data_IF_335841539500
#
_entry.id   IF_335841539500
#
_cell.length_a   1.000
_cell.length_b   1.000
_cell.length_c   1.000
_cell.angle_alpha   90.00
_cell.angle_beta   90.00
_cell.angle_gamma   90.00
#
_symmetry.space_group_name_H-M   'P 1'
#
loop_
_entity.id
_entity.type
_entity.pdbx_description
1 polymer ?
#
# COMPACT_ATOMS: atom_id res chain seq x y z
N UNK A 1 -42.37 9.32 14.56
CA UNK A 1 -41.92 9.02 13.16
C UNK A 1 -39.87 9.68 13.03
N UNK A 2 -39.24 8.85 14.18
CA UNK A 2 -37.97 9.06 14.77
C UNK A 2 -37.21 8.06 14.70
N UNK A 3 -37.10 7.08 13.78
CA UNK A 3 -36.23 5.92 13.78
C UNK A 3 -35.11 6.88 12.17
N UNK A 4 -34.66 7.60 12.75
CA UNK A 4 -33.07 7.74 13.60
C UNK A 4 -32.42 8.42 12.53
N UNK A 5 -31.90 9.35 12.23
CA UNK A 5 -31.05 9.57 11.37
C UNK A 5 -29.54 9.34 12.48
N UNK A 6 -29.41 9.17 13.58
CA UNK A 6 -28.55 8.34 14.01
C UNK A 6 -28.04 6.80 13.23
N UNK A 7 -29.36 6.05 12.71
CA UNK A 7 -29.17 4.77 12.02
C UNK A 7 -28.29 4.76 10.49
N UNK A 8 -28.24 5.96 9.92
CA UNK A 8 -27.87 6.73 8.50
C UNK A 8 -26.47 6.99 8.89
N UNK A 9 -26.00 8.44 9.21
CA UNK A 9 -24.64 8.18 10.30
C UNK A 9 -23.78 7.36 10.44
N UNK A 10 -24.40 6.16 11.44
CA UNK A 10 -23.25 4.97 11.47
C UNK A 10 -23.58 4.17 10.70
N UNK A 11 -23.89 4.34 9.12
CA UNK A 11 -23.54 3.37 8.56
C UNK A 11 -22.57 4.22 7.62
N UNK A 12 -22.68 5.74 6.97
CA UNK A 12 -21.58 6.51 6.67
C UNK A 12 -19.94 6.31 7.29
N UNK A 13 -20.44 5.85 8.43
CA UNK A 13 -19.15 6.07 9.07
C UNK A 13 -18.03 4.73 9.13
N UNK A 14 -18.40 3.96 8.06
CA UNK A 14 -17.24 2.58 7.92
C UNK A 14 -16.86 3.39 7.40
N UNK A 15 -15.12 2.89 7.76
CA UNK A 15 -13.90 3.10 6.81
C UNK A 15 -14.21 2.35 5.34
N UNK A 16 -14.47 3.01 4.58
CA UNK A 16 -14.65 2.56 2.89
C UNK A 16 -13.39 2.52 2.25
N UNK A 17 -12.34 3.29 3.20
CA UNK A 17 -10.60 2.74 2.64
C UNK A 17 -9.60 3.12 3.48
N UNK A 18 -8.48 2.06 3.09
CA UNK A 18 -7.08 2.41 3.79
C UNK A 18 -5.96 3.06 3.38
N UNK A 19 -5.68 4.23 3.73
CA UNK A 19 -4.44 5.13 3.04
C UNK A 19 -3.21 3.70 4.08
N UNK A 20 -2.35 3.67 3.04
CA UNK A 20 -1.15 2.98 3.44
C UNK A 20 0.08 3.80 2.60
N UNK A 21 0.96 3.14 3.92
CA UNK A 21 2.60 3.37 3.41
C UNK A 21 3.83 2.50 3.71
N UNK A 22 4.68 2.54 3.22
CA UNK A 22 5.61 1.80 3.55
C UNK A 22 6.79 1.70 3.01
N UNK A 23 8.14 0.64 2.93
CA UNK A 23 9.27 0.48 2.55
C UNK A 23 9.57 -0.71 2.11
N UNK A 24 10.46 -0.98 1.32
CA UNK A 24 11.06 -1.92 0.41
C UNK A 24 12.23 -2.06 0.33
N UNK A 25 13.10 -2.78 1.43
CA UNK A 25 14.48 -2.66 1.47
C UNK A 25 15.26 -3.60 0.50
N UNK A 26 16.58 -3.78 -0.19
CA UNK A 26 17.93 -4.45 -0.87
C UNK A 26 16.97 -4.88 -2.09
N UNK A 27 16.60 -3.84 -2.81
CA UNK A 27 16.04 -3.99 -4.46
C UNK A 27 16.43 -3.82 -5.37
N UNK A 28 16.45 -4.21 -6.59
CA UNK A 28 17.08 -3.80 -7.84
C UNK A 28 15.33 -3.55 -8.07
N UNK A 29 15.52 -2.46 -8.92
CA UNK A 29 14.32 -1.97 -9.42
C UNK A 29 12.99 -2.65 -10.22
N UNK A 30 13.50 -3.42 -10.88
CA UNK A 30 12.96 -4.14 -11.41
C UNK A 30 12.12 -5.44 -10.62
N UNK A 31 12.80 -6.01 -9.44
CA UNK A 31 12.24 -6.84 -8.75
C UNK A 31 11.34 -6.50 -7.73
N UNK A 32 11.86 -4.84 -7.71
CA UNK A 32 10.60 -4.06 -6.95
C UNK A 32 9.19 -4.00 -7.75
N UNK A 33 9.32 -3.26 -9.25
CA UNK A 33 8.47 -3.18 -10.12
C UNK A 33 7.57 -4.46 -10.14
N UNK A 34 8.75 -5.91 -10.29
CA UNK A 34 7.76 -7.06 -10.57
C UNK A 34 6.75 -7.51 -9.51
N UNK A 35 7.36 -6.93 -8.09
CA UNK A 35 6.59 -7.41 -6.85
C UNK A 35 5.60 -6.41 -7.30
N UNK A 36 5.72 -5.53 -7.23
CA UNK A 36 3.80 -4.49 -7.42
C UNK A 36 3.45 -5.01 -8.62
N UNK A 37 3.88 -5.23 -9.76
CA UNK A 37 2.76 -5.88 -10.98
C UNK A 37 2.41 -7.28 -10.84
N UNK A 38 2.82 -8.49 -10.04
CA UNK A 38 1.91 -9.53 -8.95
C UNK A 38 1.11 -9.62 -8.09
N UNK A 39 1.75 -8.26 -7.47
CA UNK A 39 0.82 -7.79 -6.23
C UNK A 39 -0.88 -7.50 -6.84
N UNK A 40 -0.77 -6.38 -7.96
CA UNK A 40 -1.71 -6.01 -8.49
C UNK A 40 -2.37 -7.02 -9.36
N UNK A 41 -1.78 -7.74 -10.03
CA UNK A 41 -2.22 -8.46 -11.17
C UNK A 41 -2.57 -8.11 -12.37
N UNK A 42 -1.33 -7.42 -12.62
CA UNK A 42 -1.35 -6.36 -13.82
C UNK A 42 -0.23 -5.98 -14.57
N UNK A 43 0.35 -5.91 -15.26
CA UNK A 43 1.19 -5.31 -16.05
C UNK A 43 1.51 -4.04 -16.42
N UNK A 44 0.24 -3.58 -16.12
CA UNK A 44 -0.10 -1.94 -16.64
C UNK A 44 0.33 -1.12 -15.67
N UNK A 45 1.45 -0.74 -15.42
CA UNK A 45 2.26 0.13 -14.19
C UNK A 45 2.88 1.26 -15.13
N UNK A 46 2.60 2.32 -14.49
CA UNK A 46 3.54 3.59 -15.34
C UNK A 46 4.66 3.53 -14.52
N UNK A 47 5.77 3.27 -15.22
CA UNK A 47 6.73 3.37 -14.87
C UNK A 47 7.82 4.72 -15.55
N UNK A 48 8.51 5.67 -14.82
CA UNK A 48 9.90 6.39 -14.97
C UNK A 48 10.96 6.43 -14.85
N UNK A 49 11.75 6.06 -15.36
CA UNK A 49 13.57 6.04 -15.33
C UNK A 49 13.95 7.47 -14.76
N UNK A 50 14.12 7.99 -13.56
CA UNK A 50 14.46 9.04 -13.50
C UNK A 50 16.39 9.35 -13.49
N UNK A 51 16.67 10.34 -13.98
CA UNK A 51 18.61 10.67 -14.07
C UNK A 51 19.29 9.86 -12.09
N UNK A 52 18.26 9.93 -11.24
CA UNK A 52 17.95 9.57 -9.94
C UNK A 52 17.84 9.00 -9.62
N UNK A 53 17.14 7.85 -10.13
CA UNK A 53 16.37 6.72 -9.57
C UNK A 53 15.04 5.97 -10.73
N UNK A 54 13.75 5.39 -9.59
CA UNK A 54 13.23 4.86 -10.36
C UNK A 54 11.49 5.34 -9.34
N UNK A 55 10.53 5.44 -10.25
CA UNK A 55 9.06 5.88 -10.23
C UNK A 55 8.09 4.99 -10.69
N UNK A 56 7.11 4.19 -10.12
CA UNK A 56 6.28 3.58 -10.65
C UNK A 56 4.71 4.32 -9.89
N UNK A 57 4.00 4.42 -10.83
CA UNK A 57 2.48 4.72 -10.56
C UNK A 57 1.76 3.75 -11.05
N UNK A 58 0.83 3.30 -10.40
CA UNK A 58 -0.78 2.78 -10.54
C UNK A 58 -1.99 3.02 -10.01
N UNK A 59 -2.63 3.37 -10.51
CA UNK A 59 -4.52 3.81 -10.26
C UNK A 59 -5.09 3.25 -10.91
N UNK A 60 -6.36 2.73 -10.78
CA UNK A 60 -7.65 2.17 -11.03
C UNK A 60 -8.61 2.86 -10.25
N UNK A 61 -10.24 2.43 -10.14
CA UNK A 61 -11.06 2.58 -9.70
C UNK A 61 -11.14 2.43 -8.15
N UNK A 62 -10.43 1.25 -7.16
CA UNK A 62 -10.57 0.80 -6.31
C UNK A 62 -8.97 1.03 -5.48
N UNK A 63 -7.85 1.56 -6.43
CA UNK A 63 -6.31 1.34 -6.25
C UNK A 63 -5.27 2.16 -6.44
N UNK A 64 -4.81 3.28 -5.63
CA UNK A 64 -3.91 4.20 -6.14
C UNK A 64 -2.44 3.42 -5.32
N UNK A 65 -1.13 3.85 -5.94
CA UNK A 65 -0.11 3.62 -5.56
C UNK A 65 0.76 4.54 -5.96
N UNK A 66 1.74 5.04 -5.60
CA UNK A 66 3.24 5.51 -5.60
C UNK A 66 4.33 5.08 -5.00
N UNK A 67 4.83 4.48 -5.97
CA UNK A 67 6.61 3.77 -5.17
C UNK A 67 7.93 4.69 -5.98
N UNK A 68 8.70 5.42 -5.11
CA UNK A 68 10.04 5.24 -5.50
C UNK A 68 10.93 5.09 -5.00
N UNK A 69 12.61 5.51 -5.45
CA UNK A 69 13.76 5.26 -4.92
C UNK A 69 13.98 6.30 -4.46
N UNK A 70 14.03 5.67 -2.76
CA UNK A 70 14.72 6.93 -1.87
C UNK A 70 16.39 7.49 -2.41
N UNK A 71 15.91 8.77 -2.20
CA UNK A 71 17.57 9.71 -2.32
C UNK A 71 18.38 9.26 -1.22
N UNK A 72 19.12 8.41 -1.08
CA UNK A 72 20.88 7.78 0.00
C UNK A 72 22.02 8.26 -0.48
N UNK A 73 22.59 8.35 0.90
CA UNK A 73 23.99 8.65 0.44
C UNK A 73 24.95 7.86 -0.44
N UNK A 74 26.04 7.94 -0.88
CA UNK A 74 26.55 7.38 -1.47
C UNK A 74 26.75 5.52 -0.71
N UNK A 75 27.31 4.47 -1.17
CA UNK A 75 27.66 3.61 -0.13
C UNK A 75 26.16 2.91 0.60
N UNK A 76 25.24 3.75 0.47
CA UNK A 76 23.92 2.98 1.28
C UNK A 76 23.20 2.52 0.34
N UNK A 77 22.82 1.00 0.39
CA UNK A 77 21.51 0.43 -0.59
C UNK A 77 20.58 1.13 -0.38
N UNK A 78 20.16 0.74 -2.21
CA UNK A 78 18.62 1.50 -2.55
C UNK A 78 17.87 1.10 -1.57
N UNK A 79 16.96 1.63 -1.26
CA UNK A 79 15.19 1.24 -1.25
C UNK A 79 14.21 2.02 -0.96
N UNK A 80 13.21 1.27 -1.32
CA UNK A 80 11.80 1.84 -1.86
C UNK A 80 11.27 2.49 -1.06
N UNK A 81 10.62 3.36 -1.38
CA UNK A 81 9.33 4.13 -0.24
C UNK A 81 7.92 4.10 -1.49
N UNK A 82 6.93 4.10 -0.59
CA UNK A 82 5.72 4.01 -1.17
C UNK A 82 4.51 4.39 -0.51
N UNK A 83 3.36 4.34 -0.98
CA UNK A 83 2.33 4.90 -0.51
C UNK A 83 1.42 4.96 -1.32
N UNK A 84 -0.59 4.64 -1.08
CA UNK A 84 -0.99 4.41 -1.62
C UNK A 84 -2.52 4.46 -1.04
N UNK A 85 -3.31 4.04 -1.73
CA UNK A 85 -4.80 3.52 -1.09
C UNK A 85 -5.66 2.88 -1.56
N UNK A 86 -6.59 1.82 -1.10
CA UNK A 86 -7.00 0.75 -1.32
C UNK A 86 -8.80 1.00 -0.77
N UNK A 87 -9.79 1.26 -1.64
CA UNK A 87 -10.75 1.13 -1.11
C UNK A 87 -11.62 -0.20 -1.14
N UNK A 88 -13.15 -0.13 -0.89
CA UNK A 88 -13.59 -1.08 -1.08
C UNK A 88 -13.65 -1.72 1.02
N UNK A 89 -14.16 -2.63 1.02
CA UNK A 89 -14.53 -3.88 2.69
C UNK A 89 -12.71 -3.96 3.39
N UNK A 90 -12.83 -3.27 4.58
CA UNK A 90 -11.77 -2.93 5.54
C UNK A 90 -10.56 -4.35 5.25
N UNK A 91 -11.07 -5.41 5.63
CA UNK A 91 -10.72 -7.07 5.97
C UNK A 91 -10.10 -7.66 4.72
N UNK A 92 -10.66 -6.95 3.29
CA UNK A 92 -10.31 -7.39 2.20
C UNK A 92 -9.14 -6.47 1.82
N UNK A 93 -8.79 -5.25 1.81
CA UNK A 93 -8.11 -4.47 1.54
C UNK A 93 -6.47 -4.98 2.57
N UNK A 94 -7.32 -5.39 3.74
CA UNK A 94 -5.87 -5.97 4.40
C UNK A 94 -5.60 -6.96 4.45
N UNK A 95 -5.77 -8.09 3.91
CA UNK A 95 -5.81 -8.69 3.06
C UNK A 95 -4.93 -8.91 1.84
N UNK A 96 -5.06 -7.80 0.87
CA UNK A 96 -4.37 -7.08 -0.50
C UNK A 96 -3.21 -6.61 0.45
N UNK A 97 -3.14 -5.88 1.33
CA UNK A 97 -1.63 -5.71 1.94
C UNK A 97 -0.37 -6.69 2.30
N UNK A 98 -1.67 -7.56 3.16
CA UNK A 98 -0.67 -8.92 3.29
C UNK A 98 -0.53 -9.53 2.49
N UNK A 99 -1.02 -9.64 0.81
CA UNK A 99 -0.52 -10.17 -0.23
C UNK A 99 0.92 -9.70 -0.27
N UNK A 100 0.38 -8.49 -0.85
CA UNK A 100 2.12 -7.51 -0.83
C UNK A 100 3.09 -7.97 -0.08
N UNK A 101 2.79 -8.26 1.38
CA UNK A 101 3.95 -8.71 2.03
C UNK A 101 4.41 -9.79 1.58
N UNK A 102 2.95 -10.82 0.90
CA UNK A 102 3.81 -11.93 0.70
C UNK A 102 4.59 -12.64 -0.57
N UNK A 103 4.09 -11.11 -1.23
CA UNK A 103 4.94 -11.48 -2.71
C UNK A 103 6.41 -10.81 -2.51
N UNK A 104 6.87 -9.50 -1.45
CA UNK A 104 7.73 -9.33 -0.95
C UNK A 104 8.57 -10.53 -0.85
N UNK A 105 8.26 -11.21 0.58
CA UNK A 105 9.17 -11.97 0.69
C UNK A 105 9.63 -13.63 0.12
N UNK A 106 8.23 -13.93 -0.79
CA UNK A 106 8.54 -14.42 -2.37
C UNK A 106 9.81 -13.89 -3.22
N UNK A 107 10.35 -13.18 -3.05
CA UNK A 107 10.92 -12.58 -3.85
C UNK A 107 12.52 -12.14 -2.95
N UNK A 108 12.87 -12.55 -1.88
CA UNK A 108 13.94 -11.92 -0.74
C UNK A 108 13.37 -10.64 -0.32
N UNK A 109 12.77 -9.93 -0.97
CA UNK A 109 12.59 -8.18 -0.69
C UNK A 109 12.30 -8.06 1.27
N UNK A 110 12.74 -7.39 2.12
CA UNK A 110 12.16 -7.04 3.48
C UNK A 110 11.22 -5.80 3.25
N UNK A 111 9.96 -5.44 3.50
CA UNK A 111 8.94 -5.05 3.24
C UNK A 111 8.33 -5.03 4.52
N UNK A 112 7.97 -3.80 4.93
CA UNK A 112 7.00 -3.65 6.29
C UNK A 112 6.05 -1.94 5.59
N UNK A 113 4.81 -2.31 5.89
CA UNK A 113 3.61 -1.26 5.37
C UNK A 113 3.02 -1.23 6.83
N UNK A 114 2.91 0.52 7.13
CA UNK A 114 1.80 1.01 7.64
C UNK A 114 0.84 1.07 6.96
N UNK A 115 -0.89 1.24 7.74
CA UNK A 115 -2.26 1.01 7.21
C UNK A 115 -2.87 1.90 8.23
N UNK A 116 -3.41 2.71 8.08
CA UNK A 116 -4.43 3.67 8.75
C UNK A 116 -5.75 3.46 7.89
N UNK A 117 -6.83 3.21 8.52
CA UNK A 117 -8.49 3.34 7.96
C UNK A 117 -9.01 4.40 8.22
N UNK A 118 -9.37 5.17 6.85
CA UNK A 118 -9.72 6.70 6.81
C UNK A 118 -11.10 6.70 6.22
N UNK A 119 -11.91 8.04 6.36
CA UNK A 119 -12.70 8.31 5.47
C UNK A 119 -12.29 8.59 4.50
N UNK A 120 -13.66 9.31 3.51
CA UNK A 120 -14.03 9.65 2.31
C UNK A 120 -12.77 11.17 1.97
N UNK A 121 -12.76 12.17 3.19
CA UNK A 121 -11.93 13.13 2.78
C UNK A 121 -10.53 13.06 2.98
N UNK A 122 -10.04 11.76 3.33
CA UNK A 122 -8.95 10.69 3.93
C UNK A 122 -8.58 11.35 5.28
N UNK A 123 -9.47 11.82 6.20
CA UNK A 123 -9.05 11.41 7.46
C UNK A 123 -9.13 10.73 8.13
N UNK A 124 -8.02 9.93 9.28
CA UNK A 124 -8.09 8.90 9.98
C UNK A 124 -9.53 8.49 10.89
N UNK A 125 -9.86 7.67 10.79
CA UNK A 125 -10.87 7.04 11.35
C UNK A 125 -10.68 5.46 12.43
N UNK A 126 -9.37 5.41 12.62
CA UNK A 126 -8.94 4.13 13.28
C UNK A 126 -7.54 4.31 13.39
N UNK A 127 -6.82 3.92 14.14
CA UNK A 127 -5.47 3.47 14.80
C UNK A 127 -4.57 2.95 13.41
N UNK A 128 -3.25 3.99 13.45
CA UNK A 128 -2.47 3.11 12.07
C UNK A 128 -2.15 1.80 13.03
N UNK A 129 -1.49 1.14 11.65
CA UNK A 129 -1.43 -0.50 12.55
C UNK A 129 -0.36 -1.02 10.95
N UNK A 130 1.08 -1.21 11.47
CA UNK A 130 1.93 -1.91 11.23
C UNK A 130 2.06 -3.76 10.87
N UNK A 131 2.29 -4.14 9.50
CA UNK A 131 1.70 -5.53 9.30
C UNK A 131 3.30 -5.47 8.70
N UNK A 132 4.29 -6.85 8.57
CA UNK A 132 5.43 -7.27 8.25
C UNK A 132 5.63 -8.79 8.01
N UNK A 133 6.58 -9.19 7.81
CA UNK A 133 6.73 -10.62 7.25
C UNK A 133 6.29 -11.55 8.60
N UNK A 134 6.67 -11.09 9.53
CA UNK A 134 6.08 -11.90 11.27
C UNK A 134 4.26 -12.07 11.57
N UNK A 135 3.72 -11.22 10.41
CA UNK A 135 2.58 -11.08 10.38
C UNK A 135 1.44 -12.14 9.73
N UNK A 136 2.67 -12.38 8.75
CA UNK A 136 2.08 -13.52 7.45
C UNK A 136 2.92 -14.60 7.89
N UNK A 137 3.14 -15.26 8.56
CA UNK A 137 3.96 -16.71 8.69
C UNK A 137 2.58 -17.31 9.29
N UNK A 138 2.11 -18.57 8.71
CA UNK A 138 1.42 -19.08 9.08
C UNK A 138 1.47 -20.78 7.94
#
# INVERSE_FOLDING_TARGET
MEHSIAAKLTDEMRSEMISFNGDIKIADNRVVRDAFEEWLGTNNTSVKERMSGFELTYEDEDTYVFCYEATVRAGVNPFYLFEGSLEGVESDSIEKLRALIRVCVGKDLECIIDYTPVDDEGDPVGEEVTISRMDIST
#
